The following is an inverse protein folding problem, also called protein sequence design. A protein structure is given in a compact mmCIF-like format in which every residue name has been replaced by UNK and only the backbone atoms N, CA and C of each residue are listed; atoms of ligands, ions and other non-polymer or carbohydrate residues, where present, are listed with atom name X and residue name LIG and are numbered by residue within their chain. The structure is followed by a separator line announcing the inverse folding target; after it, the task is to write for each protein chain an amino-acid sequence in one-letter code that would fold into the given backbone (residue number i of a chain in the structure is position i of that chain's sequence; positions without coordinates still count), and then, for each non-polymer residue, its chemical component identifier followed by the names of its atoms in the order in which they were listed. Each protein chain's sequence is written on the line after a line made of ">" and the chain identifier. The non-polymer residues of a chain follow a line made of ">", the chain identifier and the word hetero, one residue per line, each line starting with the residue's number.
data_IF_837761727581
#
_entry.id   IF_837761727581
#
_cell.length_a   1.000
_cell.length_b   1.000
_cell.length_c   1.000
_cell.angle_alpha   90.00
_cell.angle_beta   90.00
_cell.angle_gamma   90.00
#
_symmetry.space_group_name_H-M   'P 1'
#
loop_
_entity.id
_entity.type
_entity.pdbx_description
1 polymer ?
#
# COMPACT_ATOMS: atom_id res chain seq x y z
N UNK A 1 7.11 -2.80 -25.27
CA UNK A 1 6.05 -2.87 -24.62
C UNK A 1 6.21 -1.06 -23.62
N UNK A 2 5.18 -0.47 -23.83
CA UNK A 2 5.52 0.33 -22.57
C UNK A 2 4.75 0.09 -21.49
N UNK A 3 5.69 0.12 -20.16
CA UNK A 3 5.09 0.12 -18.87
C UNK A 3 5.64 0.38 -17.82
N UNK A 4 5.27 1.17 -16.86
CA UNK A 4 5.81 1.23 -15.58
C UNK A 4 7.10 0.98 -15.17
N UNK A 5 8.31 1.13 -14.82
CA UNK A 5 9.43 0.59 -14.34
C UNK A 5 9.66 1.03 -12.79
N UNK A 6 10.31 0.37 -12.48
CA UNK A 6 11.03 0.98 -10.87
C UNK A 6 11.60 2.92 -10.77
N UNK A 7 12.61 2.62 -11.86
CA UNK A 7 12.74 4.40 -11.81
C UNK A 7 12.01 5.00 -12.48
N UNK A 8 10.41 4.89 -13.09
CA UNK A 8 9.44 5.67 -13.33
C UNK A 8 8.80 6.15 -11.66
N UNK A 9 8.64 4.68 -10.76
CA UNK A 9 7.97 4.80 -9.49
C UNK A 9 8.76 5.56 -8.21
N UNK A 10 10.54 5.17 -8.25
CA UNK A 10 11.14 6.41 -8.00
C UNK A 10 11.08 8.01 -8.63
N UNK A 11 11.14 7.87 -9.57
CA UNK A 11 10.88 9.75 -10.21
C UNK A 11 9.68 9.91 -9.69
N UNK A 12 8.19 9.32 -9.59
CA UNK A 12 7.04 9.59 -9.35
C UNK A 12 6.74 10.13 -7.54
N UNK A 13 7.52 9.00 -6.77
CA UNK A 13 7.74 8.80 -5.51
C UNK A 13 8.52 9.73 -4.55
N UNK A 14 9.97 9.55 -5.23
CA UNK A 14 10.64 9.79 -4.90
C UNK A 14 11.13 8.69 -3.99
N UNK A 15 10.79 7.52 -3.45
CA UNK A 15 11.39 6.30 -2.99
C UNK A 15 12.60 5.98 -3.95
N UNK A 16 13.70 5.30 -2.88
CA UNK A 16 15.23 4.70 -3.06
C UNK A 16 14.79 3.37 -3.83
N UNK A 17 14.91 3.17 -5.26
CA UNK A 17 15.13 1.93 -5.70
C UNK A 17 15.82 0.72 -5.27
N UNK A 18 16.97 1.07 -4.41
CA UNK A 18 18.09 0.41 -3.99
C UNK A 18 18.26 -0.36 -2.84
N UNK A 19 16.93 -0.12 -1.78
CA UNK A 19 16.88 -0.28 -0.39
C UNK A 19 17.01 -2.28 -0.79
N UNK A 20 17.04 -2.94 0.67
CA UNK A 20 16.60 -3.96 0.90
C UNK A 20 15.20 -4.59 0.33
N UNK A 21 15.66 -5.91 -0.13
CA UNK A 21 14.22 -6.60 0.05
C UNK A 21 13.78 -6.65 1.27
N UNK A 22 12.26 -6.48 1.07
CA UNK A 22 11.51 -7.12 2.17
C UNK A 22 11.00 -8.32 2.27
N UNK A 23 11.39 -9.02 3.07
CA UNK A 23 10.70 -10.36 4.04
C UNK A 23 9.56 -10.51 4.73
N UNK A 24 8.68 -10.54 4.27
CA UNK A 24 7.27 -10.70 5.37
C UNK A 24 7.10 -12.04 6.72
N UNK A 25 8.61 -12.58 6.13
CA UNK A 25 8.56 -13.61 7.25
C UNK A 25 9.93 -13.69 8.16
N UNK A 26 10.17 -12.30 7.98
CA UNK A 26 11.27 -12.01 8.86
C UNK A 26 10.46 -10.93 10.42
N UNK A 27 9.48 -12.07 10.91
CA UNK A 27 8.38 -11.16 11.97
C UNK A 27 9.76 -11.74 13.07
N UNK A 28 9.90 -10.18 13.89
CA UNK A 28 10.67 -10.15 15.06
C UNK A 28 9.30 -11.06 15.82
N UNK A 29 9.22 -11.97 17.17
CA UNK A 29 8.60 -12.78 18.28
C UNK A 29 8.61 -11.53 19.00
N UNK A 30 9.18 -10.28 19.15
CA UNK A 30 8.60 -9.71 20.41
C UNK A 30 8.31 -8.59 19.59
N UNK A 31 6.95 -8.33 18.63
CA UNK A 31 6.15 -7.37 17.89
C UNK A 31 5.09 -7.45 18.85
N UNK A 32 4.85 -6.18 19.71
CA UNK A 32 3.53 -5.67 19.84
C UNK A 32 2.30 -6.92 19.55
N UNK A 33 1.54 -7.25 20.55
CA UNK A 33 0.25 -8.28 20.51
C UNK A 33 -1.05 -7.34 19.51
N UNK A 34 -0.46 -6.85 18.63
CA UNK A 34 -1.53 -5.95 17.79
C UNK A 34 -2.89 -6.87 17.20
N UNK A 35 -4.00 -7.43 18.17
CA UNK A 35 -5.05 -7.89 17.70
C UNK A 35 -5.85 -7.46 16.66
N UNK A 36 -4.88 -7.63 15.00
CA UNK A 36 -5.64 -6.96 14.17
C UNK A 36 -6.80 -7.44 13.54
N UNK A 37 -7.66 -8.32 14.60
CA UNK A 37 -8.47 -8.74 14.12
C UNK A 37 -10.03 -8.36 13.89
N UNK A 38 -10.38 -7.10 14.82
CA UNK A 38 -11.64 -6.65 14.55
C UNK A 38 -11.86 -5.03 14.75
N UNK A 39 -11.48 -4.69 13.59
CA UNK A 39 -12.20 -3.24 12.97
C UNK A 39 -12.33 -3.00 11.64
N UNK A 40 -12.99 -2.17 11.16
CA UNK A 40 -13.16 -1.58 9.84
C UNK A 40 -11.94 -0.23 10.16
N UNK A 41 -11.75 -0.06 8.91
CA UNK A 41 -10.64 1.22 9.03
C UNK A 41 -11.48 2.72 10.28
N UNK A 42 -12.49 2.80 10.39
CA UNK A 42 -12.83 4.04 11.35
C UNK A 42 -13.02 3.51 12.75
N UNK A 43 -13.07 1.88 13.02
CA UNK A 43 -13.13 1.33 14.57
C UNK A 43 -11.38 1.27 14.74
N UNK A 44 -10.99 0.76 13.97
CA UNK A 44 -9.32 0.83 14.03
C UNK A 44 -8.53 2.10 14.28
N UNK A 45 -8.99 3.18 14.05
CA UNK A 45 -8.97 4.79 14.22
C UNK A 45 -9.16 5.00 15.14
N UNK A 46 -10.22 4.76 16.34
CA UNK A 46 -10.63 4.74 17.36
C UNK A 46 -10.35 4.34 18.09
N UNK A 47 -9.92 3.06 18.15
CA UNK A 47 -8.89 1.80 18.95
C UNK A 47 -7.41 2.42 19.53
N UNK A 48 -6.97 2.89 18.28
CA UNK A 48 -5.64 3.59 18.18
C UNK A 48 -5.37 4.54 18.40
N UNK A 49 -6.46 5.73 18.69
CA UNK A 49 -5.47 7.34 18.95
C UNK A 49 -5.89 7.48 20.15
N UNK A 50 -4.77 7.94 20.80
CA UNK A 50 -5.09 8.05 22.21
C UNK A 50 -5.17 9.67 22.49
N UNK A 51 -6.50 9.92 22.78
CA UNK A 51 -6.59 11.80 22.70
C UNK A 51 -6.01 12.52 23.75
N UNK A 52 -5.54 12.35 24.41
CA UNK A 52 -5.34 12.38 25.86
C UNK A 52 -3.46 12.82 26.19
N UNK A 53 -2.79 11.85 25.12
CA UNK A 53 -1.03 12.04 25.25
C UNK A 53 -0.72 13.34 24.46
N UNK A 54 0.15 14.11 24.67
CA UNK A 54 0.67 15.06 23.59
C UNK A 54 1.60 14.43 22.90
N UNK A 55 2.50 12.95 23.04
CA UNK A 55 3.45 12.65 22.37
C UNK A 55 2.89 11.04 21.56
N UNK A 56 3.45 11.08 20.41
CA UNK A 56 2.66 9.97 19.53
C UNK A 56 4.01 8.62 20.17
N UNK A 57 3.03 7.62 20.28
CA UNK A 57 3.20 7.05 21.05
C UNK A 57 4.24 5.91 19.90
N UNK A 58 5.10 4.73 20.16
CA UNK A 58 5.57 3.39 19.21
C UNK A 58 4.47 3.20 18.52
N UNK A 59 3.13 2.30 19.20
CA UNK A 59 1.98 1.76 18.76
C UNK A 59 1.33 2.19 17.46
N UNK A 60 0.59 3.90 18.09
CA UNK A 60 0.75 4.49 17.12
C UNK A 60 0.80 5.21 15.81
N UNK A 61 2.10 4.97 16.10
CA UNK A 61 3.22 5.31 14.62
C UNK A 61 2.78 3.84 13.46
N UNK A 62 2.87 2.74 14.06
CA UNK A 62 2.91 1.71 13.54
C UNK A 62 1.75 1.97 13.21
N UNK A 63 0.21 1.89 13.91
CA UNK A 63 -0.94 1.60 13.81
C UNK A 63 -1.31 2.51 12.32
N UNK A 64 -0.92 3.87 12.31
CA UNK A 64 -0.84 5.08 11.42
C UNK A 64 -0.16 4.44 10.31
N UNK A 65 0.68 4.10 10.08
CA UNK A 65 1.61 3.18 9.19
C UNK A 65 0.95 2.14 8.52
N UNK A 66 0.64 1.11 9.14
CA UNK A 66 -0.49 0.07 8.51
C UNK A 66 -1.69 0.44 8.07
N UNK A 67 -2.47 0.96 8.95
CA UNK A 67 -3.56 2.16 8.29
C UNK A 67 -3.11 2.75 6.86
N UNK A 68 -2.23 3.79 6.81
CA UNK A 68 -2.07 4.28 5.57
C UNK A 68 -0.90 3.16 4.84
N UNK A 69 -0.66 2.16 5.20
CA UNK A 69 -0.43 1.47 3.76
C UNK A 69 -1.23 0.41 3.66
N UNK A 70 -2.09 0.28 3.81
CA UNK A 70 -3.75 -0.72 3.87
C UNK A 70 -4.71 0.27 3.01
N UNK A 71 -4.74 1.10 2.81
CA UNK A 71 -5.51 2.29 2.48
C UNK A 71 -5.04 3.19 1.46
N UNK A 72 -4.35 3.69 1.90
CA UNK A 72 -3.63 5.03 0.30
C UNK A 72 -2.60 4.40 -0.46
N UNK A 73 -1.48 3.90 0.25
CA UNK A 73 -0.36 2.97 -0.53
C UNK A 73 -0.77 2.21 -1.46
N UNK A 74 -1.93 0.83 -1.19
CA UNK A 74 -1.78 -0.20 -1.45
C UNK A 74 -3.31 -0.18 -1.85
N UNK A 75 -3.99 0.49 -1.25
CA UNK A 75 -5.39 0.43 -1.77
C UNK A 75 -5.34 -0.61 -1.68
N UNK A 76 -6.21 -1.50 -0.45
CA UNK A 76 -6.55 -2.84 -0.46
C UNK A 76 -8.34 -2.32 -0.67
N UNK A 77 -8.64 -3.97 -1.00
CA UNK A 77 -10.02 -4.56 -1.14
C UNK A 77 -10.62 -4.57 0.22
N UNK A 78 -9.91 -5.09 0.87
CA UNK A 78 -10.31 -5.37 2.97
C UNK A 78 -10.35 -3.70 3.21
N UNK A 79 -11.85 -3.76 4.03
CA UNK A 79 -12.29 -2.85 4.83
C UNK A 79 -11.45 -2.78 6.17
N UNK A 80 -10.48 -3.65 6.12
CA UNK A 80 -9.64 -3.96 7.46
C UNK A 80 -8.05 -3.14 7.19
N UNK A 81 -7.16 -3.22 8.04
CA UNK A 81 -5.99 -3.19 7.72
C UNK A 81 -4.94 -4.64 7.71
N UNK A 82 -4.48 -4.70 6.71
CA UNK A 82 -4.14 -6.11 6.39
C UNK A 82 -3.01 -6.37 7.09
N UNK A 83 -2.60 -7.90 8.34
CA UNK A 83 -1.38 -7.67 8.96
C UNK A 83 0.14 -7.57 8.34
N UNK A 84 0.06 -8.33 6.66
CA UNK A 84 1.32 -8.06 5.76
C UNK A 84 1.56 -6.51 6.04
N UNK A 85 0.94 -5.22 6.22
CA UNK A 85 0.93 -4.26 6.28
C UNK A 85 1.52 -3.42 7.63
N UNK A 86 1.01 -4.46 8.54
CA UNK A 86 2.06 -3.93 9.68
C UNK A 86 2.95 -4.22 10.42
N UNK A 87 3.62 -5.86 9.57
CA UNK A 87 5.20 -6.21 9.53
C UNK A 87 5.88 -5.13 8.62
N UNK A 88 5.23 -4.19 7.34
CA UNK A 88 5.93 -3.72 6.67
C UNK A 88 5.76 -2.22 7.82
N UNK A 89 4.73 -1.55 8.36
CA UNK A 89 4.52 -0.55 9.01
C UNK A 89 5.69 -0.70 10.40
N UNK A 90 6.32 -2.05 10.94
CA UNK A 90 6.93 -2.17 12.03
C UNK A 90 8.61 -2.04 11.37
N UNK A 91 8.74 -2.55 10.07
CA UNK A 91 10.16 -2.17 9.71
C UNK A 91 10.15 -0.56 9.20
N UNK A 92 9.46 -0.12 8.71
CA UNK A 92 9.23 1.16 8.40
C UNK A 92 9.82 2.05 9.53
N UNK A 93 8.96 1.82 10.61
CA UNK A 93 9.14 2.77 12.03
C UNK A 93 10.61 2.21 12.48
N UNK A 94 10.82 1.02 12.59
CA UNK A 94 12.55 0.69 12.98
C UNK A 94 13.81 0.97 11.59
N UNK A 95 12.95 1.70 10.98
CA UNK A 95 14.31 2.86 9.72
C UNK A 95 14.66 1.59 9.03
N UNK A 96 14.24 0.18 9.08
CA UNK A 96 14.57 -0.41 8.20
C UNK A 96 14.84 -0.03 6.76
N UNK A 97 16.11 -0.73 6.08
CA UNK A 97 15.68 0.06 4.23
C UNK A 97 14.80 -1.19 3.87
N UNK A 98 13.59 -0.95 2.73
CA UNK A 98 12.73 -1.91 2.94
C UNK A 98 12.25 -1.26 1.34
N UNK A 99 12.78 -1.46 0.44
CA UNK A 99 12.06 -1.36 -1.21
C UNK A 99 10.40 -1.55 -1.25
N UNK A 100 10.26 -0.15 -0.81
CA UNK A 100 8.80 -0.02 -0.93
C UNK A 100 8.09 0.42 -2.54
N UNK A 101 9.12 0.80 -3.45
CA UNK A 101 9.26 1.02 -4.52
C UNK A 101 8.96 -0.24 -5.28
N UNK A 102 9.43 -1.32 -5.19
CA UNK A 102 10.01 -2.42 -5.75
C UNK A 102 8.02 -2.95 -5.32
N UNK A 103 7.83 -3.17 -4.41
CA UNK A 103 6.81 -3.49 -3.73
C UNK A 103 5.42 -2.82 -4.35
N UNK A 104 5.60 -2.18 -4.10
CA UNK A 104 4.44 -0.73 -4.93
C UNK A 104 4.05 -1.60 -6.42
N UNK A 105 4.94 -1.60 -7.17
CA UNK A 105 5.44 -1.78 -8.61
C UNK A 105 4.64 -3.01 -8.57
N UNK A 106 5.36 -3.82 -7.95
CA UNK A 106 5.01 -5.61 -7.80
C UNK A 106 3.35 -6.03 -7.68
N UNK A 107 3.03 -4.67 -6.73
CA UNK A 107 1.62 -5.01 -6.36
C UNK A 107 0.61 -4.06 -7.45
N UNK A 108 1.43 -3.35 -7.77
CA UNK A 108 0.54 -2.98 -9.29
C UNK A 108 0.52 -3.74 -10.39
N UNK A 109 1.60 -4.29 -10.81
CA UNK A 109 1.45 -5.74 -12.01
C UNK A 109 0.67 -7.11 -11.47
N UNK A 110 0.54 -7.48 -9.93
CA UNK A 110 -0.34 -8.02 -10.24
C UNK A 110 -1.72 -7.78 -9.84
N UNK A 111 -2.27 -6.60 -9.39
CA UNK A 111 -3.53 -5.82 -9.50
C UNK A 111 -3.77 -5.80 -10.74
N UNK A 112 -3.06 -5.15 -11.76
CA UNK A 112 -3.63 -5.26 -13.09
C UNK A 112 -4.05 -6.84 -13.99
N UNK A 113 -3.28 -7.99 -13.40
CA UNK A 113 -3.21 -9.16 -13.66
C UNK A 113 -4.63 -9.85 -13.22
N UNK A 114 -4.53 -9.75 -12.12
CA UNK A 114 -6.48 -9.86 -11.50
C UNK A 114 -7.28 -8.79 -12.23
N UNK A 115 -7.37 -7.78 -12.50
CA UNK A 115 -8.16 -6.87 -13.08
C UNK A 115 -8.45 -7.05 -14.08
N UNK A 116 -7.60 -7.50 -15.45
CA UNK A 116 -7.82 -7.88 -16.85
C UNK A 116 -9.12 -9.22 -16.64
N UNK A 117 -7.76 -10.40 -15.64
CA UNK A 117 -8.95 -11.12 -15.57
C UNK A 117 -10.53 -11.59 -15.27
N UNK A 118 -10.60 -10.60 -14.25
CA UNK A 118 -11.62 -10.04 -13.53
C UNK A 118 -12.76 -9.18 -14.79
N UNK A 119 -12.10 -8.59 -15.39
CA UNK A 119 -12.37 -7.66 -16.61
C UNK A 119 -13.00 -8.54 -18.07
N UNK A 120 -12.38 -10.11 -18.35
CA UNK A 120 -12.43 -11.17 -19.35
C UNK A 120 -14.51 -11.74 -18.85
N UNK A 121 -14.36 -12.27 -17.23
CA UNK A 121 -15.30 -12.48 -16.99
C UNK A 121 -16.48 -11.83 -16.38
N UNK A 122 -16.66 -10.36 -16.12
CA UNK A 122 -17.50 -9.72 -15.41
C UNK A 122 -18.72 -9.89 -16.61
N UNK A 123 -20.06 -9.77 -16.20
CA UNK A 123 -21.42 -9.32 -16.62
C UNK A 123 -21.29 -8.23 -17.02
N UNK A 124 -22.00 -7.77 -18.00
CA UNK A 124 -22.14 -6.29 -18.28
C UNK A 124 -22.85 -5.11 -17.81
N UNK A 125 -23.48 -5.97 -16.57
CA UNK A 125 -23.79 -5.39 -15.31
C UNK A 125 -23.79 -5.04 -14.14
N UNK A 126 -22.38 -6.00 -13.97
CA UNK A 126 -21.64 -6.31 -12.85
C UNK A 126 -20.91 -4.97 -12.86
N UNK A 127 -21.46 -4.08 -11.19
CA UNK A 127 -19.61 -3.36 -10.97
C UNK A 127 -18.15 -3.48 -11.18
N UNK A 128 -17.74 -3.50 -11.87
CA UNK A 128 -15.95 -3.41 -11.77
C UNK A 128 -15.38 -2.69 -10.77
N UNK A 129 -14.93 -3.44 -9.75
CA UNK A 129 -14.13 -2.55 -8.76
C UNK A 129 -12.60 -2.98 -8.25
N UNK A 130 -11.71 -1.88 -9.25
CA UNK A 130 -10.02 -1.88 -9.07
C UNK A 130 -9.30 -1.55 -7.83
N UNK A 131 -8.83 -2.62 -7.27
CA UNK A 131 -7.73 -2.80 -6.24
C UNK A 131 -6.40 -2.81 -6.63
N UNK A 132 -5.44 -2.02 -5.51
CA UNK A 132 -4.28 -1.82 -5.62
C UNK A 132 -4.00 -0.54 -5.89
N UNK A 133 -2.49 -0.45 -6.21
CA UNK A 133 -2.00 0.88 -6.22
C UNK A 133 -2.10 1.84 -7.81
N UNK A 134 -3.44 1.99 -8.38
CA UNK A 134 -3.46 2.12 -9.46
C UNK A 134 -3.51 4.04 -9.94
N UNK A 135 -3.26 3.98 -8.31
CA UNK A 135 -2.86 5.54 -8.74
C UNK A 135 -1.53 6.28 -9.26
N UNK A 136 -0.11 4.91 -9.06
CA UNK A 136 0.78 5.20 -9.88
C UNK A 136 0.88 5.07 -11.43
N UNK A 137 -0.06 4.21 -11.68
CA UNK A 137 -0.48 4.17 -13.23
C UNK A 137 -0.99 5.04 -13.88
N UNK A 138 -2.25 5.69 -12.70
CA UNK A 138 -2.36 6.91 -13.01
C UNK A 138 -1.68 8.21 -13.73
N UNK A 139 -0.79 8.45 -12.55
CA UNK A 139 0.73 9.20 -12.41
C UNK A 139 1.69 9.03 -13.70
N UNK A 140 1.81 7.82 -13.76
CA UNK A 140 2.86 7.49 -15.08
C UNK A 140 2.47 7.73 -16.27
N UNK A 141 1.38 7.62 -16.75
CA UNK A 141 0.38 8.15 -17.88
C UNK A 141 0.14 9.33 -18.13
N UNK A 142 -0.13 9.85 -16.96
CA UNK A 142 -0.02 11.53 -16.97
C UNK A 142 1.42 11.97 -16.81
N UNK A 143 2.12 11.84 -16.63
CA UNK A 143 3.68 11.80 -17.15
C UNK A 143 4.07 11.95 -18.28
N UNK A 144 3.94 10.51 -18.47
CA UNK A 144 4.50 9.90 -20.21
C UNK A 144 3.41 10.58 -21.52
N UNK A 145 1.80 10.71 -21.36
CA UNK A 145 1.54 11.16 -21.92
C UNK A 145 0.38 12.58 -21.93
N UNK A 146 1.43 13.57 -21.17
CA UNK A 146 0.82 14.88 -20.82
C UNK A 146 0.06 14.91 -22.25
N UNK A 147 0.99 15.40 -23.73
CA UNK A 147 0.66 16.32 -24.37
C UNK A 147 -0.65 15.26 -25.36
N UNK A 148 -0.84 14.03 -25.28
CA UNK A 148 -1.89 13.07 -25.39
C UNK A 148 -3.42 13.42 -24.66
N UNK A 149 -2.83 13.49 -23.39
CA UNK A 149 -3.91 13.36 -22.54
C UNK A 149 -4.21 14.89 -22.12
N UNK A 150 -5.01 15.99 -23.27
CA UNK A 150 -6.01 17.37 -23.36
C UNK A 150 -6.57 16.78 -22.45
N UNK A 151 -6.67 17.00 -21.49
CA UNK A 151 -8.47 17.23 -19.82
C UNK A 151 -8.89 18.50 -20.81
#
# INVERSE_FOLDING_TARGET
>A
MLTPTLFDVTTITGLCPYEDDFDPTDLDKDTIDFDGTRAGFTKYIADHHVDDNPEVTMEERIAFLGLWLSRCVFCCKSLKVAKRYLTLAKHMHEWRNVNLGQLILGSLYTALGESTEALRNINPQDKFLLVGPFWILQLWLNATFETSLKI
#
